data_IF_889271912304
#
_entry.id   IF_889271912304
#
_cell.length_a   1.000
_cell.length_b   1.000
_cell.length_c   1.000
_cell.angle_alpha   90.00
_cell.angle_beta   90.00
_cell.angle_gamma   90.00
#
_symmetry.space_group_name_H-M   'P 1'
#
loop_
_entity.id
_entity.type
_entity.pdbx_description
1 polymer ?
#
# COMPACT_ATOMS: atom_id res chain seq x y z
N UNK A 1 8.29 13.11 2.23
CA UNK A 1 7.16 11.97 2.61
C UNK A 1 6.45 12.81 3.94
N UNK A 2 7.30 13.08 4.99
CA UNK A 2 6.86 13.81 5.83
C UNK A 2 5.51 14.76 5.83
N UNK A 3 5.70 15.55 5.24
CA UNK A 3 4.57 16.52 4.98
C UNK A 3 3.44 15.89 4.21
N UNK A 4 3.69 15.11 3.52
CA UNK A 4 2.19 14.65 3.13
C UNK A 4 1.31 13.51 4.13
N UNK A 5 2.51 12.90 4.86
CA UNK A 5 1.97 12.26 6.09
C UNK A 5 1.02 13.14 7.54
N UNK A 6 1.75 14.26 7.25
CA UNK A 6 1.21 15.46 8.31
C UNK A 6 0.16 15.84 7.52
N UNK A 7 -0.76 16.12 6.22
CA UNK A 7 -1.32 16.47 5.71
C UNK A 7 -2.47 15.40 6.09
N UNK A 8 -2.40 14.09 6.00
CA UNK A 8 -2.75 12.96 6.09
C UNK A 8 -3.57 12.79 7.39
N UNK A 9 -2.96 13.38 8.27
CA UNK A 9 -3.23 13.23 9.39
C UNK A 9 -3.71 14.58 10.23
N UNK A 10 -3.49 16.12 9.96
CA UNK A 10 -4.16 16.87 9.81
C UNK A 10 -5.74 16.54 9.54
N UNK A 11 -6.00 15.67 7.97
CA UNK A 11 -7.19 15.19 7.50
C UNK A 11 -8.07 14.88 8.34
N UNK A 12 -7.40 13.69 8.93
CA UNK A 12 -7.96 12.63 10.19
C UNK A 12 -7.82 13.73 11.11
N UNK A 13 -7.39 13.93 11.74
CA UNK A 13 -7.74 14.38 13.51
C UNK A 13 -8.30 15.84 13.57
N UNK A 14 -8.89 16.55 12.22
CA UNK A 14 -9.92 17.74 12.05
C UNK A 14 -11.32 16.79 12.35
N UNK A 15 -11.42 15.40 12.30
CA UNK A 15 -12.23 15.11 12.15
C UNK A 15 -12.40 13.99 13.46
N UNK A 16 -11.38 14.47 14.36
CA UNK A 16 -11.67 13.56 15.68
C UNK A 16 -11.83 11.86 15.59
N UNK A 17 -11.29 11.21 13.81
CA UNK A 17 -11.11 10.47 14.21
C UNK A 17 -9.88 9.08 14.22
N UNK A 18 -9.13 9.99 14.90
CA UNK A 18 -7.90 9.16 15.54
C UNK A 18 -8.53 8.14 16.62
N UNK A 19 -9.42 8.29 17.35
CA UNK A 19 -9.91 7.61 18.18
C UNK A 19 -10.62 6.21 17.86
N UNK A 20 -10.92 5.98 16.56
CA UNK A 20 -11.64 5.03 15.77
C UNK A 20 -10.59 4.18 14.50
N UNK A 21 -9.24 4.58 14.61
CA UNK A 21 -7.76 4.61 13.69
C UNK A 21 -6.96 4.23 14.26
N UNK A 22 -7.20 2.68 15.39
CA UNK A 22 -6.12 2.29 16.24
C UNK A 22 -5.17 1.43 14.99
N UNK A 23 -4.27 0.35 15.11
CA UNK A 23 -3.43 -0.25 14.57
C UNK A 23 -4.08 -1.00 14.25
N UNK A 24 -5.31 -2.14 14.74
CA UNK A 24 -5.53 -3.05 14.29
C UNK A 24 -6.61 -2.48 13.19
N UNK A 25 -7.54 -1.62 13.33
CA UNK A 25 -8.69 -1.15 12.52
C UNK A 25 -7.80 -0.32 11.18
N UNK A 26 -7.03 0.01 11.08
CA UNK A 26 -6.32 0.58 10.35
C UNK A 26 -5.27 -0.58 9.25
N UNK A 27 -4.94 -1.34 9.61
CA UNK A 27 -4.46 -2.62 9.13
C UNK A 27 -5.73 -3.44 8.29
N UNK A 28 -6.67 -3.48 9.47
CA UNK A 28 -8.24 -3.69 8.39
C UNK A 28 -8.70 -2.94 7.27
N UNK A 29 -8.41 -1.49 7.16
CA UNK A 29 -8.85 -0.75 6.39
C UNK A 29 -7.89 -1.07 5.24
N UNK A 30 -6.83 -1.33 5.57
CA UNK A 30 -5.55 -1.21 4.01
C UNK A 30 -6.01 -2.74 3.15
N UNK A 31 -6.69 -3.80 4.15
CA UNK A 31 -7.15 -5.10 3.01
C UNK A 31 -8.12 -4.51 2.95
N UNK A 32 -9.22 -3.94 3.07
CA UNK A 32 -10.63 -3.33 2.69
C UNK A 32 -10.36 -2.78 1.42
N UNK A 33 -9.66 -1.64 1.49
CA UNK A 33 -9.14 -0.71 0.06
C UNK A 33 -8.15 -1.36 -1.11
N UNK A 34 -7.60 -2.26 -0.56
CA UNK A 34 -6.98 -3.76 -1.16
C UNK A 34 -7.79 -4.55 -2.28
N UNK A 35 -8.99 -4.85 -1.61
CA UNK A 35 -9.86 -5.33 -1.90
C UNK A 35 -10.96 -4.55 -3.22
N UNK A 36 -11.25 -3.18 -2.77
CA UNK A 36 -12.04 -2.10 -3.48
C UNK A 36 -11.11 -2.14 -4.95
N UNK A 37 -9.61 -1.86 -4.94
CA UNK A 37 -8.58 -1.84 -5.90
C UNK A 37 -8.59 -3.41 -6.72
N UNK A 38 -8.85 -4.22 -6.09
CA UNK A 38 -8.91 -5.46 -6.82
C UNK A 38 -10.01 -5.65 -7.97
N UNK A 39 -11.57 -5.10 -7.49
CA UNK A 39 -12.70 -5.13 -7.83
C UNK A 39 -12.77 -4.52 -9.24
N UNK A 40 -12.40 -3.03 -9.28
CA UNK A 40 -11.86 -3.03 -10.55
C UNK A 40 -11.25 -3.86 -11.89
N UNK A 41 -10.81 -4.63 -11.23
CA UNK A 41 -9.61 -5.60 -12.38
C UNK A 41 -11.07 -7.45 -12.17
N UNK A 42 -11.71 -7.07 -11.42
CA UNK A 42 -12.49 -8.24 -11.18
C UNK A 42 -13.46 -8.78 -12.85
N UNK A 43 -13.01 -9.80 -13.21
CA UNK A 43 -13.97 -10.34 -14.39
C UNK A 43 -13.39 -9.50 -15.74
N UNK A 44 -12.34 -8.83 -15.60
CA UNK A 44 -11.94 -7.64 -16.60
C UNK A 44 -10.35 -8.32 -17.25
N UNK A 45 -10.25 -8.31 -18.41
CA UNK A 45 -8.58 -8.71 -18.67
C UNK A 45 -7.91 -6.45 -17.83
N UNK A 46 -7.05 -6.73 -17.65
CA UNK A 46 -5.78 -5.01 -17.20
C UNK A 46 -6.30 -3.93 -17.79
N UNK A 47 -5.86 -4.54 -19.61
CA UNK A 47 -6.58 -3.20 -20.75
C UNK A 47 -8.18 -2.41 -20.43
N UNK A 48 -8.73 -3.42 -20.34
CA UNK A 48 -10.33 -3.46 -20.36
C UNK A 48 -10.53 -2.61 -19.07
N UNK A 49 -9.85 -3.09 -17.78
CA UNK A 49 -9.96 -2.31 -16.22
C UNK A 49 -9.81 -1.23 -16.02
N UNK A 50 -8.43 -0.34 -16.77
CA UNK A 50 -7.49 0.89 -17.25
C UNK A 50 -8.42 1.52 -18.17
N UNK A 51 -8.72 0.70 -19.01
CA UNK A 51 -9.36 1.63 -19.67
C UNK A 51 -11.14 2.71 -18.99
N UNK A 52 -11.70 1.72 -18.82
CA UNK A 52 -13.32 1.42 -17.88
C UNK A 52 -13.24 2.51 -16.93
N UNK A 53 -12.26 2.19 -16.04
CA UNK A 53 -12.16 3.48 -14.97
C UNK A 53 -11.02 3.74 -14.10
N UNK A 54 -9.72 3.88 -14.99
CA UNK A 54 -8.73 4.56 -14.33
C UNK A 54 -8.29 5.50 -13.29
N UNK A 55 -9.25 6.35 -13.01
CA UNK A 55 -9.70 7.17 -11.66
C UNK A 55 -9.84 6.56 -10.53
N UNK A 56 -11.22 5.69 -10.58
CA UNK A 56 -11.30 4.75 -9.32
C UNK A 56 -10.00 4.04 -9.22
N UNK A 57 -8.76 3.36 -10.31
CA UNK A 57 -7.95 2.87 -9.42
C UNK A 57 -6.99 3.63 -9.05
N UNK A 58 -6.87 4.47 -9.30
CA UNK A 58 -5.89 5.59 -8.64
C UNK A 58 -6.23 5.96 -7.35
N UNK A 59 -8.10 6.42 -7.38
CA UNK A 59 -8.20 6.20 -5.62
C UNK A 59 -8.12 5.41 -4.74
N UNK A 60 -8.04 4.31 -5.35
CA UNK A 60 -8.05 2.84 -4.61
C UNK A 60 -6.73 2.67 -4.19
N UNK A 61 -5.52 3.42 -5.20
CA UNK A 61 -4.32 3.06 -4.84
C UNK A 61 -3.96 3.90 -3.65
N UNK A 62 -4.63 5.40 -3.96
CA UNK A 62 -4.16 6.26 -2.57
C UNK A 62 -5.01 5.76 -1.25
N UNK A 63 -6.09 5.36 -1.68
CA UNK A 63 -6.73 4.91 -0.07
C UNK A 63 -5.33 3.74 0.53
N UNK A 64 -5.29 2.64 -0.23
CA UNK A 64 -4.49 1.77 -0.06
C UNK A 64 -3.29 2.33 0.78
N UNK A 65 -2.34 3.31 0.31
CA UNK A 65 -1.44 3.96 0.66
C UNK A 65 -1.47 5.25 2.19
N UNK A 66 -2.63 5.49 1.93
CA UNK A 66 -3.17 6.56 2.69
C UNK A 66 -3.38 5.95 4.39
N UNK A 67 -3.65 4.44 4.36
CA UNK A 67 -4.19 3.67 5.72
C UNK A 67 -2.68 2.93 5.88
N UNK A 68 -1.92 2.87 5.27
CA UNK A 68 -0.79 2.34 5.51
C UNK A 68 0.56 3.51 5.59
N UNK A 69 0.07 4.52 5.49
CA UNK A 69 0.64 5.78 6.29
C UNK A 69 0.34 6.21 7.34
N UNK A 70 -0.67 6.38 7.50
CA UNK A 70 -1.08 6.21 8.76
C UNK A 70 -0.78 5.29 9.73
N UNK A 71 -0.98 4.02 9.39
CA UNK A 71 -0.78 3.07 10.04
C UNK A 71 0.91 3.13 10.59
N UNK A 72 1.80 3.31 9.71
CA UNK A 72 3.20 3.32 9.88
C UNK A 72 3.72 4.47 10.86
N UNK A 73 3.20 5.79 10.74
CA UNK A 73 3.16 7.27 11.53
C UNK A 73 2.83 6.84 13.02
N UNK A 74 1.29 6.13 13.17
CA UNK A 74 0.87 5.56 14.68
C UNK A 74 1.39 4.64 15.49
N UNK A 75 3.02 3.29 14.46
CA UNK A 75 3.67 2.43 14.82
C UNK A 75 5.10 3.43 15.18
N UNK A 76 5.39 4.95 14.60
CA UNK A 76 6.76 5.49 14.71
C UNK A 76 7.58 4.91 13.79
N UNK A 77 7.14 4.68 12.70
CA UNK A 77 8.03 4.01 11.66
C UNK A 77 8.76 4.90 10.79
N UNK A 78 9.70 5.00 10.77
CA UNK A 78 10.51 5.42 9.23
C UNK A 78 9.90 4.61 7.86
N UNK A 79 9.20 5.22 7.39
CA UNK A 79 8.83 4.47 6.02
C UNK A 79 9.52 4.54 4.77
N UNK A 80 10.64 5.60 5.29
CA UNK A 80 11.67 5.69 3.84
C UNK A 80 12.52 4.31 4.07
N UNK A 81 12.75 4.17 5.39
CA UNK A 81 14.01 3.32 6.15
C UNK A 81 13.37 1.85 6.04
N UNK A 82 12.10 1.66 6.45
CA UNK A 82 11.65 0.33 5.99
C UNK A 82 11.65 -0.37 4.85
N UNK A 83 10.87 0.56 4.19
CA UNK A 83 11.07 0.51 2.15
C UNK A 83 12.16 -0.20 1.81
N UNK A 84 13.40 1.00 2.32
CA UNK A 84 14.90 0.86 1.63
C UNK A 84 15.28 -0.69 1.84
N UNK A 85 15.00 -1.31 3.34
CA UNK A 85 15.24 -2.50 3.96
C UNK A 85 14.35 -3.37 3.26
N UNK A 86 13.52 -3.32 2.97
CA UNK A 86 12.61 -4.34 2.42
C UNK A 86 13.36 -4.59 1.30
N UNK A 87 13.49 -3.61 0.24
CA UNK A 87 13.94 -3.76 -1.08
C UNK A 87 15.77 -4.39 -1.26
N UNK A 88 16.33 -4.09 -0.12
CA UNK A 88 17.99 -5.08 -0.03
C UNK A 88 17.58 -6.42 0.46
N UNK A 89 16.87 -6.96 0.96
CA UNK A 89 16.23 -7.92 1.39
C UNK A 89 15.78 -8.43 0.60
N UNK A 90 14.95 -8.04 -0.16
CA UNK A 90 13.97 -8.60 -2.08
C UNK A 90 15.62 -8.83 -2.34
N UNK A 91 16.27 -8.03 -2.69
CA UNK A 91 17.38 -7.84 -3.69
C UNK A 91 18.58 -9.08 -3.90
N UNK A 92 18.81 -9.30 -2.36
CA UNK A 92 19.02 -10.58 -1.56
C UNK A 92 18.79 -11.67 -2.17
N UNK A 93 17.27 -12.54 -1.72
CA UNK A 93 16.84 -13.21 -2.42
C UNK A 93 16.49 -13.19 -3.68
N UNK A 94 16.34 -12.40 -4.48
CA UNK A 94 15.77 -12.44 -6.16
C UNK A 94 16.76 -11.69 -6.62
N UNK A 95 18.14 -12.55 -6.65
CA UNK A 95 19.34 -11.84 -7.39
C UNK A 95 18.92 -11.33 -9.10
N UNK A 96 19.67 -10.79 -9.80
CA UNK A 96 19.25 -10.27 -10.92
C UNK A 96 19.64 -11.39 -12.13
N UNK A 97 20.74 -12.04 -12.08
CA UNK A 97 20.71 -13.42 -12.51
C UNK A 97 19.79 -14.68 -12.29
N UNK A 98 19.30 -14.66 -11.29
CA UNK A 98 18.21 -15.91 -11.02
C UNK A 98 16.87 -15.38 -11.35
N UNK A 99 16.52 -13.81 -11.61
CA UNK A 99 14.98 -13.54 -11.71
C UNK A 99 14.61 -12.84 -12.62
N UNK A 100 15.74 -12.36 -13.44
CA UNK A 100 15.76 -11.43 -14.38
C UNK A 100 14.42 -12.48 -15.83
N UNK A 101 13.37 -11.35 -16.23
CA UNK A 101 12.30 -12.15 -17.03
C UNK A 101 11.63 -13.48 -16.41
N UNK A 102 11.51 -14.13 -14.92
CA UNK A 102 11.48 -15.12 -14.37
C UNK A 102 10.33 -14.72 -13.18
N UNK A 103 9.42 -15.06 -12.86
CA UNK A 103 8.47 -14.65 -11.83
C UNK A 103 8.24 -15.33 -10.80
N UNK A 104 8.76 -16.43 -11.08
CA UNK A 104 8.30 -17.83 -10.29
C UNK A 104 9.08 -17.54 -8.67
N UNK A 105 7.85 -17.59 -7.86
CA UNK A 105 8.16 -17.06 -6.51
C UNK A 105 9.14 -18.40 -5.57
N UNK A 106 10.33 -18.10 -5.43
CA UNK A 106 11.11 -18.35 -4.35
C UNK A 106 10.64 -18.59 -2.86
N UNK A 107 10.16 -19.54 -2.39
CA UNK A 107 9.89 -20.03 -0.97
C UNK A 107 11.20 -19.47 -0.23
N UNK A 108 11.07 -18.80 0.46
CA UNK A 108 12.47 -19.07 2.05
C UNK A 108 12.22 -19.81 2.64
N UNK A 109 13.04 -20.28 2.37
CA UNK A 109 13.43 -21.57 4.07
C UNK A 109 13.67 -20.45 4.63
#
# INVERSE_FOLDING_TARGET
MDDLIKEINQFRDERDWRQFHNAKDLALSVSLEASELLENFQWKSSEEAIADDLENIKDEIADVMIYSLMLADDLDFNIEEIIRNKIKKNGEKYTVKKSRGNHKKRSAE
#
